data_IF_502679544576
#
_entry.id   IF_502679544576
#
_cell.length_a   1.000
_cell.length_b   1.000
_cell.length_c   1.000
_cell.angle_alpha   90.00
_cell.angle_beta   90.00
_cell.angle_gamma   90.00
#
_symmetry.space_group_name_H-M   'P 1'
#
loop_
_entity.id
_entity.type
_entity.pdbx_description
1 polymer ?
#
# COMPACT_ATOMS: atom_id res chain seq x y z
N UNK A 1 26.20 -8.77 32.99
CA UNK A 1 26.72 -7.47 33.08
C UNK A 1 25.27 -6.54 32.06
N UNK A 2 25.08 -5.42 32.89
CA UNK A 2 23.75 -4.50 31.97
C UNK A 2 23.65 -4.61 30.14
N UNK A 3 23.57 -4.84 29.56
CA UNK A 3 23.32 -4.24 27.77
C UNK A 3 23.77 -3.33 27.66
N UNK A 4 23.63 -2.21 28.94
CA UNK A 4 23.61 -0.82 28.08
C UNK A 4 24.75 -0.04 28.86
N UNK A 5 25.72 -1.01 29.09
CA UNK A 5 27.10 -0.86 30.08
C UNK A 5 27.85 -1.42 29.09
N UNK A 6 27.75 -2.84 28.29
CA UNK A 6 28.73 -3.30 27.57
C UNK A 6 28.61 -2.61 26.13
N UNK A 7 27.17 -2.32 25.41
CA UNK A 7 27.63 -1.04 24.35
C UNK A 7 28.33 0.29 25.09
N UNK A 8 28.02 0.95 25.95
CA UNK A 8 28.99 1.68 26.16
C UNK A 8 30.60 1.87 26.43
N UNK A 9 30.75 0.70 26.96
CA UNK A 9 32.52 -0.11 26.99
C UNK A 9 32.42 -0.58 25.38
N UNK A 10 32.19 -1.04 24.67
CA UNK A 10 32.33 -1.50 23.22
C UNK A 10 32.43 0.05 22.36
N UNK A 11 31.67 1.02 22.63
CA UNK A 11 31.97 2.03 21.79
C UNK A 11 33.25 3.38 22.22
N UNK A 12 33.37 3.03 22.91
CA UNK A 12 35.08 3.87 24.09
C UNK A 12 35.89 2.72 23.64
N UNK A 13 36.13 1.30 23.01
CA UNK A 13 37.06 0.66 22.61
C UNK A 13 37.58 0.21 21.12
N UNK A 14 36.61 0.86 20.12
CA UNK A 14 36.73 0.58 18.94
C UNK A 14 36.18 -0.90 18.18
N UNK A 15 35.65 -1.59 19.08
CA UNK A 15 35.39 -2.98 18.65
C UNK A 15 34.29 -3.20 17.78
N UNK A 16 34.52 -3.74 16.44
CA UNK A 16 33.74 -4.29 15.53
C UNK A 16 32.53 -4.86 15.81
N UNK A 17 31.15 -4.69 16.43
CA UNK A 17 30.13 -5.72 16.44
C UNK A 17 29.99 -6.25 14.99
N UNK A 18 30.46 -7.65 14.89
CA UNK A 18 29.68 -8.21 13.85
C UNK A 18 28.13 -8.40 13.62
N UNK A 19 27.31 -7.94 12.32
CA UNK A 19 25.81 -8.01 12.31
C UNK A 19 25.31 -8.80 12.80
N UNK A 20 26.21 -9.83 13.15
CA UNK A 20 25.17 -11.38 13.63
C UNK A 20 25.19 -10.61 15.01
N UNK A 21 25.33 -9.96 15.81
CA UNK A 21 25.08 -9.53 17.09
C UNK A 21 23.97 -8.52 17.22
N UNK A 22 23.46 -7.65 16.05
CA UNK A 22 22.51 -6.65 16.30
C UNK A 22 21.45 -7.37 15.84
N UNK A 23 21.05 -8.58 15.87
CA UNK A 23 19.63 -9.88 14.77
C UNK A 23 18.66 -9.32 16.37
N UNK A 24 17.62 -8.81 16.14
CA UNK A 24 16.99 -8.57 16.99
C UNK A 24 15.98 -10.25 17.74
N UNK A 25 16.46 -10.40 19.10
CA UNK A 25 15.76 -11.57 19.27
C UNK A 25 14.42 -11.22 19.45
N UNK A 26 13.56 -12.55 18.37
CA UNK A 26 12.17 -12.31 18.10
C UNK A 26 11.67 -12.58 19.37
N UNK A 27 11.30 -11.58 19.48
CA UNK A 27 10.17 -11.32 21.14
C UNK A 27 8.70 -11.81 20.68
N UNK A 28 8.27 -13.21 20.66
CA UNK A 28 6.76 -13.35 20.11
C UNK A 28 6.46 -12.20 20.61
N UNK A 29 5.67 -11.85 19.60
CA UNK A 29 4.52 -10.78 19.75
C UNK A 29 3.36 -11.48 19.78
N UNK A 30 3.26 -11.65 21.20
CA UNK A 30 1.54 -12.01 21.61
C UNK A 30 0.77 -11.54 21.20
N UNK A 31 0.46 -10.95 19.96
CA UNK A 31 -1.02 -10.18 19.94
C UNK A 31 -1.41 -10.38 18.16
N UNK A 32 -2.56 -10.90 17.74
CA UNK A 32 -2.71 -10.66 16.66
C UNK A 32 -2.62 -9.41 16.07
N UNK A 33 -2.39 -8.90 14.68
CA UNK A 33 -2.07 -7.58 14.23
C UNK A 33 -3.20 -7.03 14.49
N UNK A 34 -3.89 -6.19 15.37
CA UNK A 34 -4.59 -4.92 15.31
C UNK A 34 -4.47 -3.60 14.43
N UNK A 35 -3.21 -3.60 14.14
CA UNK A 35 -2.89 -2.07 13.65
C UNK A 35 -3.39 -1.16 11.65
N UNK A 36 -3.03 -0.93 11.44
CA UNK A 36 -3.39 -0.12 10.13
C UNK A 36 -3.31 -1.31 9.26
N UNK A 37 -3.95 -1.34 7.71
CA UNK A 37 -3.53 -1.89 6.76
C UNK A 37 -3.37 -1.47 5.95
N UNK A 38 -2.25 -1.12 5.43
CA UNK A 38 -2.40 -0.66 4.26
C UNK A 38 -2.65 -1.23 2.64
N UNK A 39 -3.37 -0.65 2.02
CA UNK A 39 -3.52 -1.49 0.51
C UNK A 39 -3.50 -0.36 -0.33
N UNK A 40 -2.70 -0.54 -1.02
CA UNK A 40 -1.87 -0.08 -2.08
C UNK A 40 -2.46 -0.42 -3.61
N UNK A 41 -3.62 0.45 -4.38
CA UNK A 41 -4.08 0.07 -6.01
C UNK A 41 -3.24 0.77 -6.73
N UNK A 42 -2.66 0.17 -7.41
CA UNK A 42 -1.70 0.59 -8.38
C UNK A 42 -2.76 0.48 -9.78
N UNK A 43 -3.18 1.41 -10.03
CA UNK A 43 -4.16 1.63 -11.24
C UNK A 43 -3.02 1.96 -12.57
N UNK A 44 -2.65 0.50 -13.47
CA UNK A 44 -2.01 0.23 -14.22
C UNK A 44 -2.32 1.40 -15.90
N UNK A 45 -1.16 1.67 -16.58
CA UNK A 45 -1.03 2.21 -17.52
C UNK A 45 -1.40 4.17 -17.64
N UNK A 46 -1.36 4.21 -16.87
CA UNK A 46 -1.43 5.89 -16.73
C UNK A 46 -2.64 6.47 -16.73
N UNK A 47 -3.61 6.48 -15.71
CA UNK A 47 -5.33 6.67 -15.45
C UNK A 47 -5.36 8.49 -16.17
N UNK A 48 -6.65 8.41 -17.08
CA UNK A 48 -6.86 9.80 -17.06
C UNK A 48 -6.91 10.48 -16.16
N UNK A 49 -6.26 11.57 -15.32
CA UNK A 49 -7.06 12.82 -14.84
C UNK A 49 -8.44 13.36 -14.77
N UNK A 50 -8.20 13.52 -16.51
CA UNK A 50 -9.60 14.34 -17.18
C UNK A 50 -10.44 13.59 -16.82
N UNK A 51 -10.87 12.02 -16.90
CA UNK A 51 -11.65 11.29 -17.33
C UNK A 51 -12.26 10.74 -15.62
N UNK A 52 -11.80 10.97 -14.71
CA UNK A 52 -11.58 10.99 -13.12
C UNK A 52 -11.60 11.69 -11.74
N UNK A 53 -10.45 11.93 -11.65
CA UNK A 53 -10.74 13.15 -10.32
C UNK A 53 -10.26 14.60 -10.71
N UNK A 54 -9.78 14.99 -11.85
CA UNK A 54 -9.72 15.92 -11.85
C UNK A 54 -10.17 16.73 -14.02
N UNK A 55 -11.39 16.72 -13.58
CA UNK A 55 -12.05 16.87 -15.11
C UNK A 55 -12.04 18.27 -15.31
N UNK A 56 -11.88 18.39 -17.19
CA UNK A 56 -12.02 19.52 -17.24
C UNK A 56 -13.32 19.57 -18.30
N UNK A 57 -14.58 20.72 -17.87
CA UNK A 57 -15.27 20.92 -18.93
C UNK A 57 -15.44 21.94 -19.96
N UNK A 58 -14.23 22.96 -20.24
CA UNK A 58 -14.58 24.11 -21.40
C UNK A 58 -13.70 23.00 -22.55
N UNK A 59 -12.83 22.54 -22.30
CA UNK A 59 -11.88 22.28 -23.50
C UNK A 59 -12.26 20.75 -24.51
N UNK A 60 -12.88 20.86 -25.58
CA UNK A 60 -13.13 19.60 -26.18
C UNK A 60 -11.42 19.04 -26.14
N UNK A 61 -10.70 19.73 -26.67
CA UNK A 61 -8.90 18.80 -26.96
C UNK A 61 -8.83 17.84 -26.13
N UNK A 62 -9.08 18.05 -24.58
CA UNK A 62 -9.02 17.19 -23.56
C UNK A 62 -9.91 15.96 -23.45
N UNK A 63 -11.00 16.21 -23.29
CA UNK A 63 -12.22 15.17 -22.83
C UNK A 63 -13.27 15.45 -23.92
N UNK A 64 -13.98 14.30 -24.69
CA UNK A 64 -15.39 14.76 -25.69
C UNK A 64 -16.73 14.89 -24.60
N UNK A 65 -16.73 14.64 -23.54
CA UNK A 65 -17.32 14.95 -22.49
C UNK A 65 -17.94 16.90 -22.33
N UNK A 66 -16.83 17.48 -22.59
CA UNK A 66 -16.37 18.95 -22.22
C UNK A 66 -17.42 19.79 -23.38
N UNK A 67 -18.08 20.62 -22.38
CA UNK A 67 -18.59 21.93 -22.98
C UNK A 67 -20.42 20.77 -23.46
N UNK A 68 -20.81 19.47 -22.88
CA UNK A 68 -21.50 18.58 -23.27
C UNK A 68 -22.18 18.35 -22.02
N UNK A 69 -21.46 17.78 -21.47
CA UNK A 69 -21.64 17.22 -19.92
C UNK A 69 -21.19 17.55 -18.63
N UNK A 70 -21.49 18.05 -17.89
CA UNK A 70 -20.46 19.16 -16.84
C UNK A 70 -20.09 17.83 -15.72
N UNK A 71 -18.97 18.11 -14.79
CA UNK A 71 -18.88 17.13 -13.93
C UNK A 71 -19.39 16.51 -12.54
N UNK A 72 -19.20 15.61 -12.29
CA UNK A 72 -20.06 15.27 -10.97
C UNK A 72 -19.45 16.60 -10.02
N UNK A 73 -20.33 16.76 -8.93
CA UNK A 73 -19.65 16.72 -7.46
C UNK A 73 -20.86 16.20 -6.49
N UNK A 74 -19.86 15.79 -5.66
CA UNK A 74 -20.12 14.52 -4.52
C UNK A 74 -19.08 15.59 -3.17
N UNK A 75 -19.79 16.30 -2.21
CA UNK A 75 -19.03 17.09 -1.12
C UNK A 75 -18.30 17.85 -2.34
N UNK A 76 -17.38 18.40 -1.92
CA UNK A 76 -15.77 19.10 -2.58
C UNK A 76 -15.25 18.54 -3.63
N UNK A 77 -15.68 17.71 -3.94
CA UNK A 77 -14.68 16.28 -4.91
C UNK A 77 -15.30 16.61 -6.39
N UNK A 78 -14.76 16.90 -7.62
CA UNK A 78 -15.55 17.16 -8.80
C UNK A 78 -15.15 15.77 -9.71
N UNK A 79 -15.71 15.05 -10.31
CA UNK A 79 -15.18 13.86 -11.08
C UNK A 79 -15.91 13.88 -12.63
N UNK A 80 -15.26 13.38 -13.60
CA UNK A 80 -16.22 13.60 -14.85
C UNK A 80 -17.10 12.58 -14.83
N UNK A 81 -17.73 13.10 -15.89
CA UNK A 81 -19.39 12.30 -15.72
C UNK A 81 -18.86 10.97 -16.71
N UNK A 82 -18.03 9.81 -16.19
CA UNK A 82 -17.62 9.06 -17.18
C UNK A 82 -17.54 7.62 -15.65
N UNK A 83 -18.12 6.17 -16.58
CA UNK A 83 -18.41 4.89 -15.46
C UNK A 83 -19.16 5.44 -14.52
N UNK A 84 -18.93 4.30 -13.14
CA UNK A 84 -19.54 4.84 -12.13
C UNK A 84 -18.65 6.05 -11.53
N UNK A 85 -17.71 6.67 -11.88
CA UNK A 85 -17.30 7.60 -11.08
C UNK A 85 -18.42 8.49 -10.06
N UNK A 86 -19.44 9.08 -10.23
CA UNK A 86 -20.79 9.82 -9.68
C UNK A 86 -21.18 8.80 -8.61
N UNK A 87 -21.68 7.21 -8.91
CA UNK A 87 -22.15 6.83 -7.77
C UNK A 87 -20.88 6.29 -6.30
N UNK A 88 -19.77 5.93 -7.28
CA UNK A 88 -18.91 5.84 -6.09
C UNK A 88 -18.32 6.97 -5.01
N UNK A 89 -17.82 8.43 -6.05
CA UNK A 89 -17.67 9.36 -5.04
C UNK A 89 -19.40 10.18 -4.11
N UNK A 90 -20.05 9.79 -4.85
CA UNK A 90 -21.74 9.72 -3.96
C UNK A 90 -21.34 8.92 -2.62
N UNK A 91 -20.57 7.93 -2.66
CA UNK A 91 -20.68 6.87 -1.80
C UNK A 91 -19.83 7.38 -0.66
N UNK A 92 -18.55 7.72 -0.76
CA UNK A 92 -17.21 7.82 -0.60
C UNK A 92 -16.68 8.99 -0.49
N UNK A 93 -17.33 10.39 -0.70
CA UNK A 93 -16.56 11.21 -1.19
C UNK A 93 -15.98 11.82 0.48
N UNK A 94 -16.59 11.22 1.70
CA UNK A 94 -16.51 12.15 3.50
C UNK A 94 -15.28 11.54 3.60
N UNK A 95 -14.67 9.72 2.70
CA UNK A 95 -13.43 9.25 3.23
C UNK A 95 -12.52 9.40 2.47
N UNK A 96 -12.73 10.43 1.29
CA UNK A 96 -11.70 10.59 0.12
C UNK A 96 -10.81 12.00 0.09
N UNK A 97 -9.45 11.73 0.42
CA UNK A 97 -8.98 12.94 -0.15
C UNK A 97 -8.14 12.51 -2.02
N UNK A 98 -8.32 13.71 -2.57
CA UNK A 98 -7.85 13.56 -4.36
C UNK A 98 -6.79 14.45 -3.91
N UNK A 99 -5.52 13.99 -4.68
CA UNK A 99 -4.06 15.03 -4.82
C UNK A 99 -3.89 14.82 -6.29
N UNK A 100 -4.33 16.46 -6.75
CA UNK A 100 -3.91 16.60 -7.73
C UNK A 100 -2.10 17.40 -8.47
N UNK A 101 -1.94 17.30 -9.57
CA UNK A 101 -0.82 17.71 -10.20
C UNK A 101 0.02 16.93 -9.54
N UNK A 102 0.44 15.82 -9.17
CA UNK A 102 1.91 15.07 -9.01
C UNK A 102 2.56 14.62 -10.11
N UNK A 103 3.79 14.99 -10.79
CA UNK A 103 4.40 15.22 -11.30
C UNK A 103 5.33 13.63 -11.20
N UNK A 104 5.39 12.57 -11.77
CA UNK A 104 6.10 11.26 -11.82
C UNK A 104 7.89 11.66 -12.43
N UNK A 105 8.10 13.15 -12.85
CA UNK A 105 9.17 13.60 -13.01
C UNK A 105 9.60 12.58 -14.66
N UNK A 106 8.77 11.54 -14.65
CA UNK A 106 8.57 10.78 -15.97
C UNK A 106 7.64 10.47 -16.96
N UNK A 107 7.51 9.63 -18.17
CA UNK A 107 6.01 9.41 -18.78
C UNK A 107 6.95 7.87 -18.99
N UNK A 108 7.86 6.99 -18.67
CA UNK A 108 7.91 5.91 -18.73
C UNK A 108 6.94 4.87 -18.04
N UNK A 109 6.56 3.64 -18.40
CA UNK A 109 5.52 2.98 -17.46
C UNK A 109 6.14 2.22 -16.34
N UNK A 110 7.48 1.87 -16.62
CA UNK A 110 8.59 1.44 -15.55
C UNK A 110 9.01 2.60 -14.78
N UNK A 111 9.41 3.29 -15.06
CA UNK A 111 9.85 4.38 -14.52
C UNK A 111 8.97 5.03 -13.61
N UNK A 112 7.95 5.50 -13.89
CA UNK A 112 6.99 5.96 -13.34
C UNK A 112 6.46 5.07 -12.15
N UNK A 113 5.75 3.61 -12.43
CA UNK A 113 5.34 2.71 -11.23
C UNK A 113 6.47 2.64 -10.45
N UNK A 114 7.68 3.14 -10.44
CA UNK A 114 9.09 2.96 -9.38
C UNK A 114 8.40 3.94 -8.88
N UNK A 115 8.54 5.01 -9.39
CA UNK A 115 8.56 6.49 -9.03
C UNK A 115 7.54 6.63 -7.77
N UNK A 116 6.38 6.37 -8.03
CA UNK A 116 4.63 6.59 -7.48
C UNK A 116 4.93 4.87 -6.39
N UNK A 117 5.88 4.37 -6.95
CA UNK A 117 6.11 2.95 -5.30
C UNK A 117 6.84 3.44 -4.65
N UNK A 118 7.82 4.09 -4.86
CA UNK A 118 9.06 4.19 -3.70
C UNK A 118 9.09 5.46 -3.37
N UNK A 119 8.81 6.72 -3.98
CA UNK A 119 8.72 8.22 -3.72
C UNK A 119 9.93 8.66 -4.85
N UNK A 120 10.59 7.69 -5.27
CA UNK A 120 11.63 7.97 -5.97
C UNK A 120 12.34 7.31 -7.57
N UNK A 121 12.68 7.76 -8.50
CA UNK A 121 13.35 7.76 -9.81
C UNK A 121 14.49 6.59 -9.49
N UNK A 122 14.99 6.99 -8.56
CA UNK A 122 16.54 6.28 -8.23
C UNK A 122 16.32 5.14 -7.89
N UNK A 123 16.97 3.80 -8.27
CA UNK A 123 16.90 2.38 -7.63
C UNK A 123 17.12 2.27 -5.96
N UNK A 124 16.48 1.00 -5.29
CA UNK A 124 17.27 0.88 -4.46
C UNK A 124 16.46 1.45 -3.04
N UNK A 125 15.91 1.85 -3.45
CA UNK A 125 14.40 2.63 -2.35
C UNK A 125 13.00 1.77 -2.30
N UNK A 126 12.78 1.76 -1.07
CA UNK A 126 11.82 0.27 -0.63
C UNK A 126 10.08 0.90 -0.90
N UNK A 127 9.40 0.47 -1.72
CA UNK A 127 7.82 0.75 -2.09
C UNK A 127 7.40 1.08 -0.32
N UNK A 128 6.28 1.31 -0.70
CA UNK A 128 5.57 2.25 0.43
C UNK A 128 5.37 0.78 1.43
N UNK A 129 4.99 -0.29 0.13
CA UNK A 129 3.93 -1.72 1.62
C UNK A 129 5.17 -2.28 1.83
N UNK A 130 6.17 -2.25 1.29
CA UNK A 130 7.80 -3.25 2.22
C UNK A 130 7.94 -2.56 3.01
N UNK A 131 7.77 -0.61 3.18
CA UNK A 131 8.08 0.39 3.98
C UNK A 131 7.37 -0.20 5.46
N UNK A 132 5.96 -0.31 5.72
CA UNK A 132 5.26 0.27 6.18
C UNK A 132 5.26 -1.43 6.66
N UNK A 133 5.07 -2.41 5.77
CA UNK A 133 5.55 -3.86 6.65
C UNK A 133 6.57 -4.43 7.06
N UNK A 134 8.29 -3.48 6.71
CA UNK A 134 8.91 -3.52 7.54
C UNK A 134 8.94 -3.13 9.16
N UNK A 135 8.06 -1.93 9.05
CA UNK A 135 7.94 -1.41 10.36
C UNK A 135 6.96 -2.07 11.48
N UNK A 136 5.47 -2.09 10.55
CA UNK A 136 4.02 -2.56 11.49
C UNK A 136 3.68 -3.81 11.34
N UNK A 137 4.72 -4.80 10.20
CA UNK A 137 4.02 -6.29 9.92
C UNK A 137 5.50 -6.88 10.90
N UNK A 138 6.24 -6.62 11.45
CA UNK A 138 7.57 -7.22 11.73
C UNK A 138 6.64 -8.52 12.11
N UNK A 139 7.04 -9.53 12.39
CA UNK A 139 7.19 -10.91 12.65
C UNK A 139 5.89 -11.50 12.69
N UNK A 140 5.01 -10.77 11.17
CA UNK A 140 3.74 -11.53 10.78
C UNK A 140 4.16 -12.56 9.43
N UNK A 141 3.24 -13.40 9.80
CA UNK A 141 3.73 -14.79 8.58
C UNK A 141 3.58 -14.05 7.14
N UNK A 142 2.78 -13.32 6.78
CA UNK A 142 2.34 -12.72 5.82
C UNK A 142 2.92 -10.81 5.66
N UNK A 143 3.11 -10.37 5.69
CA UNK A 143 3.35 -8.76 6.36
C UNK A 143 2.99 -7.75 5.44
N UNK A 144 3.40 -8.18 3.83
CA UNK A 144 3.35 -7.54 2.57
C UNK A 144 3.07 -8.59 1.80
N UNK A 145 1.44 -8.56 1.22
CA UNK A 145 0.56 -9.65 0.22
C UNK A 145 0.18 -8.46 -0.90
N UNK A 146 1.05 -9.14 -2.17
CA UNK A 146 1.35 -8.85 -3.51
C UNK A 146 0.26 -9.39 -4.65
N UNK A 147 -0.68 -8.96 -5.11
CA UNK A 147 -0.90 -9.75 -6.37
C UNK A 147 -0.98 -8.56 -7.70
N UNK A 148 -0.09 -7.66 -7.39
CA UNK A 148 0.18 -7.09 -8.66
C UNK A 148 1.13 -5.20 -8.57
N UNK A 149 1.21 -4.54 -9.50
CA UNK A 149 2.16 -3.66 -9.28
C UNK A 149 3.25 -3.52 -9.28
N UNK A 150 4.07 -2.92 -8.31
CA UNK A 150 5.43 -2.53 -8.00
C UNK A 150 5.63 -3.81 -7.19
N UNK A 151 6.64 -4.78 -7.14
CA UNK A 151 7.00 -5.74 -6.20
C UNK A 151 8.00 -5.98 -6.05
N UNK A 152 9.61 -4.92 -6.54
CA UNK A 152 10.74 -5.21 -6.42
C UNK A 152 11.04 -4.42 -4.74
N UNK A 153 11.54 -5.50 -3.95
CA UNK A 153 11.98 -5.14 -2.47
C UNK A 153 13.76 -4.31 -2.27
N UNK A 154 13.63 -3.89 -1.82
CA UNK A 154 15.09 -3.08 -1.17
C UNK A 154 15.85 -3.77 0.23
N UNK A 155 15.11 -5.11 -0.21
CA UNK A 155 15.76 -6.49 1.30
C UNK A 155 15.10 -6.18 2.60
N UNK A 156 13.90 -4.95 3.09
CA UNK A 156 14.10 -5.10 4.01
C UNK A 156 12.61 -6.41 4.47
N UNK A 157 11.30 -6.20 3.34
CA UNK A 157 10.71 -7.47 3.87
C UNK A 157 10.58 -7.91 2.29
N UNK A 158 10.15 -9.19 2.47
CA UNK A 158 9.96 -10.02 1.08
C UNK A 158 8.57 -9.76 0.96
N UNK A 159 8.21 -10.15 -0.37
CA UNK A 159 7.04 -9.83 -1.07
C UNK A 159 6.44 -11.43 -1.11
N UNK A 160 5.06 -11.33 -0.15
CA UNK A 160 4.73 -12.61 -0.41
C UNK A 160 3.17 -12.44 -1.73
N UNK A 161 3.47 -13.31 -3.06
CA UNK A 161 2.55 -13.41 -4.06
C UNK A 161 1.28 -14.06 -3.13
N UNK A 162 0.44 -13.19 -3.53
CA UNK A 162 -1.07 -13.59 -3.26
C UNK A 162 -1.32 -14.72 -3.45
N UNK A 163 -1.85 -15.56 -2.48
CA UNK A 163 -1.92 -16.92 -2.35
C UNK A 163 -3.45 -17.63 -3.20
N UNK A 164 -3.71 -18.42 -3.66
CA UNK A 164 -5.16 -18.71 -4.28
C UNK A 164 -6.04 -19.07 -2.69
N UNK A 165 -7.37 -19.28 -2.68
CA UNK A 165 -7.88 -19.83 -1.78
C UNK A 165 -7.37 -21.28 -0.82
N UNK A 166 -7.20 -22.05 -2.13
CA UNK A 166 -6.37 -23.56 -1.51
C UNK A 166 -5.29 -23.49 -1.30
N UNK A 167 -4.46 -22.46 -1.73
CA UNK A 167 -3.06 -22.45 -1.18
C UNK A 167 -3.04 -21.78 0.31
N UNK A 168 -3.80 -20.76 0.69
CA UNK A 168 -4.34 -20.40 2.01
C UNK A 168 -5.09 -21.36 2.88
N UNK A 169 -5.44 -21.96 2.08
CA UNK A 169 -6.27 -23.54 3.63
C UNK A 169 -5.20 -24.44 3.57
N UNK A 170 -4.15 -25.17 2.59
CA UNK A 170 -3.16 -25.85 2.87
C UNK A 170 -2.12 -25.04 4.23
N UNK A 171 -1.79 -23.72 3.77
CA UNK A 171 -1.26 -23.00 4.78
C UNK A 171 -1.78 -23.17 6.36
N UNK A 172 -3.02 -22.50 6.10
CA UNK A 172 -3.73 -22.80 7.61
C UNK A 172 -4.16 -24.45 8.18
N UNK A 173 -3.84 -25.10 7.19
CA UNK A 173 -4.10 -26.65 7.68
C UNK A 173 -2.98 -27.74 7.51
N UNK A 174 -1.69 -27.71 7.49
CA UNK A 174 -0.30 -28.23 6.24
C UNK A 174 -0.80 -29.69 7.12
N UNK A 175 -1.12 -30.19 7.90
CA UNK A 175 -1.24 -31.54 8.20
C UNK A 175 -3.14 -32.11 8.45
N UNK A 176 -3.64 -31.20 7.92
CA UNK A 176 -4.84 -31.58 7.51
C UNK A 176 -5.68 -33.20 7.00
N UNK A 177 -5.97 -33.85 7.80
CA UNK A 177 -6.22 -34.87 7.40
C UNK A 177 -7.40 -35.53 6.13
N UNK A 178 -6.72 -36.22 5.24
CA UNK A 178 -7.47 -36.40 3.92
C UNK A 178 -7.58 -37.84 3.77
N UNK A 179 -9.47 -38.18 3.91
CA UNK A 179 -10.06 -39.05 3.61
C UNK A 179 -9.47 -40.53 2.95
N UNK A 180 -8.09 -40.09 1.37
CA UNK A 180 -7.67 -40.62 0.33
C UNK A 180 -5.80 -40.70 0.56
N UNK A 181 -5.62 -39.38 1.35
CA UNK A 181 -4.17 -39.32 1.10
C UNK A 181 -3.44 -39.11 2.64
N UNK A 182 -4.10 -39.56 3.97
CA UNK A 182 -3.55 -39.41 5.15
C UNK A 182 -2.39 -40.17 5.38
N UNK A 183 -1.11 -39.56 5.20
CA UNK A 183 0.18 -40.94 5.87
C UNK A 183 0.51 -41.04 7.57
N UNK A 184 -0.22 -39.57 7.87
CA UNK A 184 0.55 -39.41 9.25
C UNK A 184 -0.62 -39.10 10.25
N UNK A 185 -1.29 -39.80 11.29
CA UNK A 185 -2.37 -39.76 12.71
C UNK A 185 -1.64 -38.35 13.54
N UNK A 186 -2.89 -37.80 13.71
CA UNK A 186 -2.83 -36.17 14.53
C UNK A 186 -2.22 -36.94 15.73
N UNK A 187 -1.99 -37.93 16.36
CA UNK A 187 -1.50 -38.35 17.60
C UNK A 187 0.07 -38.39 17.03
N UNK A 188 0.82 -38.40 16.20
CA UNK A 188 2.32 -39.17 15.49
C UNK A 188 2.68 -37.50 15.55
N UNK A 189 1.51 -36.95 14.91
CA UNK A 189 2.15 -35.58 14.75
C UNK A 189 2.54 -34.38 16.56
N UNK A 190 1.48 -35.00 17.15
CA UNK A 190 1.87 -34.32 18.10
C UNK A 190 2.79 -35.08 19.02
N UNK A 191 3.53 -35.94 19.35
CA UNK A 191 4.22 -36.59 19.51
C UNK A 191 5.21 -36.04 18.70
N UNK A 192 5.64 -35.13 17.51
CA UNK A 192 6.75 -34.72 17.30
C UNK A 192 6.98 -33.33 17.50
N UNK A 193 5.78 -33.03 17.71
CA UNK A 193 5.36 -31.55 18.16
C UNK A 193 5.94 -31.65 19.68
N UNK A 194 5.36 -32.40 20.52
CA UNK A 194 5.78 -32.12 21.74
C UNK A 194 7.22 -32.79 21.98
N UNK A 195 8.24 -33.51 21.42
CA UNK A 195 9.80 -33.71 21.39
C UNK A 195 10.40 -32.91 20.88
N UNK A 196 9.81 -32.03 19.84
CA UNK A 196 10.35 -30.96 19.21
C UNK A 196 11.16 -29.40 20.82
N UNK A 197 9.43 -29.17 20.99
CA UNK A 197 9.44 -28.71 22.26
C UNK A 197 10.16 -28.73 23.31
N UNK A 198 10.61 -29.88 23.79
CA UNK A 198 10.74 -30.86 24.70
C UNK A 198 12.77 -30.20 24.55
N UNK A 199 13.10 -31.13 22.82
CA UNK A 199 14.53 -30.61 22.31
C UNK A 199 14.63 -28.93 22.68
N UNK A 200 13.85 -28.49 22.62
CA UNK A 200 14.29 -26.57 22.36
C UNK A 200 13.86 -25.98 23.80
N UNK A 201 13.41 -26.42 24.92
CA UNK A 201 13.44 -26.27 26.16
C UNK A 201 14.94 -26.46 26.88
N UNK A 202 15.73 -28.17 26.23
CA UNK A 202 16.71 -28.06 26.84
C UNK A 202 17.62 -27.78 26.15
N UNK A 203 17.61 -27.32 24.57
CA UNK A 203 18.57 -26.23 24.29
C UNK A 203 18.53 -25.13 24.90
N UNK A 204 17.82 -24.77 25.47
CA UNK A 204 17.61 -22.95 25.88
C UNK A 204 17.99 -22.92 27.39
N UNK A 205 18.05 -24.04 28.47
CA UNK A 205 18.36 -24.55 29.45
C UNK A 205 19.70 -24.71 29.67
N UNK A 206 20.62 -24.83 28.36
CA UNK A 206 22.00 -25.43 28.28
C UNK A 206 22.89 -24.00 28.91
N UNK A 207 23.61 -24.38 29.94
CA UNK A 207 24.28 -22.49 30.21
C UNK A 207 26.01 -23.07 29.16
N UNK A 208 26.20 -23.79 28.31
CA UNK A 208 27.08 -23.37 26.96
C UNK A 208 26.87 -23.24 25.86
N UNK A 209 25.25 -23.15 25.46
CA UNK A 209 25.03 -22.46 24.46
C UNK A 209 25.17 -21.16 23.84
N UNK A 210 25.88 -21.46 22.55
CA UNK A 210 26.54 -20.84 21.84
C UNK A 210 25.38 -19.40 21.42
N UNK A 211 25.60 -18.34 21.41
CA UNK A 211 24.59 -16.92 20.65
C UNK A 211 23.88 -17.40 19.93
N UNK A 212 24.63 -17.98 18.82
CA UNK A 212 23.83 -17.90 17.49
C UNK A 212 22.76 -19.12 17.40
N UNK A 213 23.32 -20.48 18.06
CA UNK A 213 22.60 -21.47 18.47
C UNK A 213 21.27 -21.01 19.02
N UNK A 214 21.44 -20.27 19.95
CA UNK A 214 20.24 -19.33 20.68
C UNK A 214 19.50 -18.81 19.54
N UNK A 215 19.63 -18.19 18.81
CA UNK A 215 18.95 -17.38 17.70
C UNK A 215 18.69 -18.33 17.08
N UNK A 216 19.31 -19.66 16.34
CA UNK A 216 18.34 -20.21 15.53
C UNK A 216 17.16 -20.89 16.35
N UNK A 217 17.39 -21.38 17.25
CA UNK A 217 16.61 -22.13 18.54
C UNK A 217 15.07 -20.82 18.50
N UNK A 218 15.54 -19.51 18.66
CA UNK A 218 14.11 -18.56 18.71
C UNK A 218 13.59 -18.48 17.01
N UNK A 219 14.21 -18.36 16.31
CA UNK A 219 13.85 -18.42 14.71
C UNK A 219 12.64 -19.75 14.73
N UNK A 220 13.50 -20.83 15.21
CA UNK A 220 12.73 -22.76 14.59
C UNK A 220 11.20 -22.20 15.75
N UNK A 221 11.28 -21.33 17.22
CA UNK A 221 9.88 -21.39 17.92
C UNK A 221 8.93 -20.59 17.53
N UNK A 222 9.83 -19.42 16.69
CA UNK A 222 9.10 -18.43 16.24
C UNK A 222 8.12 -18.56 15.13
N UNK A 223 8.92 -19.47 14.27
CA UNK A 223 8.20 -20.32 12.98
C UNK A 223 6.98 -21.25 13.24
N UNK A 224 7.29 -21.82 14.33
CA UNK A 224 6.42 -22.94 15.28
C UNK A 224 5.26 -21.66 15.53
N UNK A 225 5.40 -20.93 16.23
CA UNK A 225 4.32 -20.07 16.28
C UNK A 225 3.54 -19.24 15.11
N UNK A 226 3.98 -19.03 14.33
CA UNK A 226 3.51 -18.55 13.18
C UNK A 226 2.08 -19.68 12.54
N UNK A 227 2.67 -20.69 12.99
CA UNK A 227 1.65 -21.56 12.21
C UNK A 227 0.39 -21.33 13.02
N UNK A 228 0.80 -21.45 14.46
CA UNK A 228 -0.54 -21.21 15.34
C UNK A 228 -1.74 -20.09 14.78
N UNK A 229 -0.63 -18.91 14.44
CA UNK A 229 -1.08 -18.09 13.72
C UNK A 229 -2.25 -17.92 12.51
N UNK A 230 -1.41 -18.91 11.69
CA UNK A 230 -1.96 -19.54 10.17
C UNK A 230 -3.27 -20.26 10.67
N UNK A 231 -2.75 -21.25 11.60
CA UNK A 231 -4.35 -21.88 11.58
C UNK A 231 -5.69 -20.80 12.09
N UNK A 232 -5.72 -19.87 12.57
CA UNK A 232 -6.62 -18.68 12.56
C UNK A 232 -7.19 -18.58 11.37
N UNK A 233 -6.26 -18.38 10.36
CA UNK A 233 -7.09 -17.71 8.47
C UNK A 233 -8.27 -18.91 9.09
N UNK A 234 -7.78 -19.57 9.37
CA UNK A 234 -8.60 -21.41 8.55
C UNK A 234 -10.30 -20.88 9.32
N UNK A 235 -10.41 -20.24 10.78
CA UNK A 235 -11.63 -19.60 11.13
C UNK A 235 -12.14 -18.85 10.30
N UNK A 236 -11.63 -17.98 9.35
CA UNK A 236 -11.90 -17.05 8.39
C UNK A 236 -12.00 -17.38 6.57
N UNK A 237 -11.60 -18.72 6.51
CA UNK A 237 -11.55 -19.10 5.14
C UNK A 237 -13.18 -18.99 4.73
N UNK A 238 -13.68 -18.66 3.43
CA UNK A 238 -14.78 -18.78 2.97
C UNK A 238 -15.21 -20.10 2.15
N UNK A 239 -16.27 -20.60 1.84
CA UNK A 239 -15.94 -21.82 0.93
C UNK A 239 -16.18 -21.61 -0.45
N UNK A 240 -16.07 -20.37 -0.87
CA UNK A 240 -15.42 -19.81 -1.72
C UNK A 240 -15.35 -17.75 -1.92
N UNK A 241 -14.42 -17.88 -3.10
CA UNK A 241 -14.36 -16.49 -3.12
C UNK A 241 -15.18 -15.74 -4.21
N UNK A 242 -15.82 -14.18 -3.37
CA UNK A 242 -15.94 -13.27 -4.14
C UNK A 242 -15.18 -12.62 -5.50
N UNK A 243 -16.12 -11.83 -5.94
CA UNK A 243 -15.90 -11.34 -7.34
C UNK A 243 -14.20 -10.39 -7.36
N UNK A 244 -13.92 -10.29 -6.51
CA UNK A 244 -12.41 -9.76 -6.40
C UNK A 244 -11.43 -10.66 -5.23
N UNK A 245 -11.13 -11.86 -5.91
CA UNK A 245 -10.81 -12.73 -5.37
C UNK A 245 -9.11 -12.64 -4.15
N UNK A 246 -8.07 -11.65 -5.37
CA UNK A 246 -6.92 -11.18 -4.34
C UNK A 246 -7.55 -10.57 -3.22
N UNK A 247 -8.22 -9.39 -3.74
CA UNK A 247 -9.01 -8.13 -2.69
C UNK A 247 -9.28 -9.15 -1.37
N UNK A 248 -10.45 -10.07 -1.38
CA UNK A 248 -10.96 -11.32 -0.43
C UNK A 248 -9.61 -11.85 0.33
N UNK A 249 -8.72 -12.24 -0.32
CA UNK A 249 -7.89 -13.14 0.03
C UNK A 249 -6.87 -11.87 1.14
N UNK A 250 -6.50 -11.24 0.59
CA UNK A 250 -6.31 -9.93 1.41
C UNK A 250 -6.82 -9.61 2.47
N UNK A 251 -8.11 -8.98 2.63
CA UNK A 251 -8.74 -8.66 3.50
C UNK A 251 -8.73 -10.43 4.50
N UNK A 252 -9.12 -11.14 4.18
CA UNK A 252 -9.63 -12.12 5.29
C UNK A 252 -7.89 -12.65 6.03
N UNK A 253 -6.73 -12.43 5.19
CA UNK A 253 -5.49 -12.02 5.79
C UNK A 253 -5.73 -11.16 6.84
N UNK A 254 -5.71 -10.00 6.54
CA UNK A 254 -5.80 -8.29 7.44
C UNK A 254 -6.92 -8.90 8.68
N UNK A 255 -8.29 -9.43 8.58
CA UNK A 255 -9.34 -9.75 9.38
C UNK A 255 -8.18 -11.04 10.52
N UNK A 256 -7.41 -11.97 9.78
CA UNK A 256 -7.00 -13.21 10.75
C UNK A 256 -5.36 -12.23 11.25
N UNK A 257 -5.49 -10.84 11.49
CA UNK A 257 -4.59 -10.39 11.93
C UNK A 257 -2.95 -10.84 11.51
N UNK A 258 -2.41 -11.66 10.11
CA UNK A 258 -1.45 -11.75 9.40
C UNK A 258 -0.51 -11.18 8.55
N UNK A 259 -1.54 -10.10 7.80
CA UNK A 259 -0.60 -9.57 7.08
C UNK A 259 -0.77 -7.80 7.79
N UNK A 260 -0.08 -6.69 7.41
CA UNK A 260 -0.05 -5.49 7.59
C UNK A 260 -0.37 -4.31 5.73
N UNK A 261 -0.06 -5.17 4.80
CA UNK A 261 0.15 -4.81 3.63
C UNK A 261 -0.75 -5.19 2.92
N UNK A 262 -1.34 -4.76 2.24
CA UNK A 262 -2.19 -5.71 0.65
C UNK A 262 -1.68 -4.56 -0.63
N UNK A 263 -1.17 -4.64 -1.65
CA UNK A 263 -1.14 -4.44 -3.10
C UNK A 263 -1.75 -5.23 -4.10
N UNK A 264 -2.54 -4.42 -4.82
CA UNK A 264 -3.27 -4.73 -5.70
C UNK A 264 -2.82 -3.97 -6.84
N UNK A 265 -3.19 -4.74 -8.01
CA UNK A 265 -4.06 -3.48 -9.46
C UNK A 265 -4.70 -3.63 -9.92
N UNK A 266 -5.50 -2.75 -11.01
CA UNK A 266 -6.55 -2.47 -11.41
C UNK A 266 -6.04 -1.62 -12.90
N UNK A 267 -6.24 -2.39 -14.32
CA UNK A 267 -5.62 -1.89 -15.63
C UNK A 267 -6.90 -1.80 -16.50
N UNK A 268 -6.04 -1.58 -17.68
CA UNK A 268 -6.94 -0.95 -18.91
C UNK A 268 -6.86 0.63 -19.38
N UNK A 269 -5.60 1.20 -18.32
CA UNK A 269 -5.31 2.52 -18.48
C UNK A 269 -4.82 2.99 -19.48
N UNK A 270 -4.09 2.27 -20.71
CA UNK A 270 -3.40 2.96 -21.47
C UNK A 270 -3.53 2.99 -22.41
N UNK A 271 -4.46 3.95 -22.76
CA UNK A 271 -5.49 3.62 -23.87
C UNK A 271 -4.65 5.32 -24.88
N UNK A 272 -4.24 4.46 -26.06
CA UNK A 272 -3.62 5.43 -27.04
C UNK A 272 -4.31 5.34 -28.24
N UNK A 273 -5.93 4.71 -27.90
CA UNK A 273 -7.57 4.86 -28.91
C UNK A 273 -8.33 4.41 -28.08
N UNK A 274 -9.48 4.97 -29.01
CA UNK A 274 -10.52 4.53 -28.46
C UNK A 274 -10.94 4.97 -26.86
N UNK A 275 -10.67 5.71 -26.47
CA UNK A 275 -10.08 6.30 -24.69
C UNK A 275 -11.63 6.65 -24.31
N UNK A 276 -12.62 7.02 -24.52
CA UNK A 276 -13.75 7.14 -24.11
C UNK A 276 -14.30 5.33 -23.46
N UNK A 277 -14.48 5.03 -24.39
CA UNK A 277 -14.67 2.92 -24.35
C UNK A 277 -13.96 2.69 -23.23
N UNK A 278 -12.65 2.52 -23.61
CA UNK A 278 -11.93 1.54 -23.06
C UNK A 278 -11.96 2.40 -21.38
N UNK A 279 -11.92 3.73 -20.87
CA UNK A 279 -12.02 4.68 -20.27
C UNK A 279 -13.76 3.59 -18.95
N UNK A 280 -14.32 3.84 -20.24
CA UNK A 280 -16.04 3.39 -19.35
C UNK A 280 -15.92 2.31 -19.13
N UNK A 281 -14.64 1.47 -19.43
CA UNK A 281 -15.05 -0.06 -18.75
C UNK A 281 -14.09 -0.28 -18.03
N UNK A 282 -12.38 0.26 -18.13
CA UNK A 282 -11.40 0.35 -16.97
C UNK A 282 -11.65 1.03 -15.78
N UNK A 283 -12.87 2.34 -15.56
CA UNK A 283 -13.02 3.23 -14.80
C UNK A 283 -14.02 2.42 -13.94
N UNK A 284 -14.87 1.17 -13.91
CA UNK A 284 -15.95 0.77 -12.81
C UNK A 284 -15.08 -0.49 -12.47
N UNK A 285 -14.41 -1.08 -13.16
CA UNK A 285 -13.74 -1.99 -12.81
C UNK A 285 -12.33 -1.78 -11.63
N UNK A 286 -11.83 -0.12 -11.56
CA UNK A 286 -11.21 0.11 -10.87
C UNK A 286 -12.19 0.43 -9.39
N UNK A 287 -12.86 1.17 -9.80
CA UNK A 287 -14.05 1.58 -8.59
C UNK A 287 -14.64 0.78 -7.71
N UNK A 288 -15.22 -0.37 -8.64
CA UNK A 288 -15.55 -1.58 -8.27
C UNK A 288 -15.02 -2.39 -7.26
N UNK A 289 -13.94 -2.43 -7.76
CA UNK A 289 -12.57 -3.07 -6.17
C UNK A 289 -12.59 -2.36 -5.08
N UNK A 290 -12.39 -1.22 -5.52
CA UNK A 290 -12.20 0.18 -4.19
C UNK A 290 -13.47 -0.34 -3.42
N UNK A 291 -14.94 0.01 -3.80
CA UNK A 291 -16.15 -0.54 -3.43
C UNK A 291 -16.10 -1.45 -2.69
N UNK A 292 -15.81 -2.63 -3.03
CA UNK A 292 -15.57 -4.12 -2.19
C UNK A 292 -14.68 -4.12 -1.68
N UNK A 293 -13.66 -3.69 -1.34
CA UNK A 293 -12.71 -3.35 -0.44
C UNK A 293 -13.35 -2.89 0.58
N UNK A 294 -14.13 -1.64 0.48
CA UNK A 294 -14.92 -1.30 1.66
C UNK A 294 -15.79 -1.80 1.86
N UNK A 295 -16.70 -2.51 1.29
CA UNK A 295 -17.89 -3.11 1.71
C UNK A 295 -17.23 -4.58 2.51
N UNK A 296 -16.59 -5.14 1.73
CA UNK A 296 -15.94 -6.67 2.31
C UNK A 296 -14.99 -6.29 3.50
N UNK A 297 -14.52 -5.17 4.08
CA UNK A 297 -14.10 -4.54 4.96
C UNK A 297 -14.63 -4.04 6.14
N UNK A 298 -15.95 -3.61 5.62
CA UNK A 298 -16.87 -3.30 6.71
C UNK A 298 -17.58 -4.68 7.55
N UNK A 299 -17.81 -5.51 6.44
CA UNK A 299 -18.45 -6.73 6.79
C UNK A 299 -17.38 -7.93 7.75
N UNK A 300 -16.37 -7.59 7.59
CA UNK A 300 -15.19 -8.57 8.13
C UNK A 300 -14.77 -7.42 9.72
N UNK A 301 -15.56 -6.73 9.79
CA UNK A 301 -15.35 -5.67 10.91
C UNK A 301 -14.05 -5.00 10.95
N UNK A 302 -13.23 -4.94 9.89
CA UNK A 302 -11.83 -4.30 10.09
C UNK A 302 -11.89 -2.60 9.16
N UNK A 303 -12.74 -2.15 8.55
CA UNK A 303 -12.70 -1.26 7.85
C UNK A 303 -12.25 0.19 8.12
N UNK A 304 -12.26 0.61 10.19
CA UNK A 304 -11.27 1.29 10.26
C UNK A 304 -9.79 1.24 10.41
N UNK A 305 -9.73 0.27 10.02
CA UNK A 305 -7.82 -0.28 10.24
C UNK A 305 -7.60 0.41 8.87
N UNK A 306 -8.64 0.20 7.86
CA UNK A 306 -7.94 0.36 6.43
C UNK A 306 -7.39 1.78 5.62
N UNK A 307 -6.42 2.61 5.50
CA UNK A 307 -6.04 3.11 4.47
C UNK A 307 -5.70 2.78 3.16
N UNK A 308 -6.36 3.40 2.01
CA UNK A 308 -6.79 2.62 0.63
C UNK A 308 -5.52 3.82 0.28
N UNK A 309 -4.86 3.41 -0.71
CA UNK A 309 -4.18 4.33 -1.79
C UNK A 309 -4.27 3.94 -3.39
N UNK A 310 -4.89 5.06 -3.98
CA UNK A 310 -5.00 4.69 -5.56
C UNK A 310 -4.23 5.81 -6.36
N UNK A 311 -3.35 5.15 -7.11
CA UNK A 311 -2.40 5.46 -7.87
C UNK A 311 -2.08 4.90 -9.27
N UNK A 312 -1.39 5.49 -10.19
CA UNK A 312 -1.24 5.28 -11.31
C UNK A 312 0.55 5.32 -11.63
N UNK A 313 1.11 5.41 -12.28
CA UNK A 313 2.44 5.27 -12.99
C UNK A 313 3.01 7.05 -13.36
N UNK A 314 1.67 7.52 -13.78
CA UNK A 314 1.51 8.77 -14.64
C UNK A 314 0.16 9.25 -14.92
N UNK A 315 -0.20 10.33 -15.46
CA UNK A 315 -1.60 10.65 -15.86
C UNK A 315 -1.65 10.61 -17.83
N UNK A 316 -2.35 10.93 -18.26
CA UNK A 316 -2.63 10.91 -19.66
C UNK A 316 -2.67 12.69 -20.43
N UNK A 317 -2.23 12.75 -21.53
CA UNK A 317 -2.31 14.16 -22.46
C UNK A 317 -4.00 14.62 -22.93
N UNK A 318 -3.67 15.54 -23.56
CA UNK A 318 -5.59 15.56 -24.36
C UNK A 318 -5.50 14.39 -25.69
N UNK A 319 -6.14 14.93 -26.35
CA UNK A 319 -6.82 13.71 -27.30
C UNK A 319 -5.75 13.75 -28.21
N UNK A 320 -5.43 12.75 -28.78
CA UNK A 320 -4.79 12.65 -30.10
C UNK A 320 -5.67 12.03 -31.72
N UNK A 321 -4.71 12.41 -32.63
CA UNK A 321 -5.82 11.59 -33.63
C UNK A 321 -6.33 10.18 -33.95
N UNK A 322 -6.11 9.77 -32.74
CA UNK A 322 -6.99 8.53 -33.30
C UNK A 322 -7.78 8.35 -31.66
N UNK A 323 -8.28 9.58 -31.41
CA UNK A 323 -9.39 9.63 -30.46
C UNK A 323 -8.34 9.02 -28.94
N UNK A 324 -7.41 8.53 -29.04
CA UNK A 324 -6.60 8.03 -27.76
C UNK A 324 -6.24 9.23 -27.10
N UNK A 325 -5.29 8.88 -26.08
CA UNK A 325 -4.39 9.73 -25.24
C UNK A 325 -2.98 9.14 -24.83
N UNK A 326 -1.86 10.12 -25.03
CA UNK A 326 -0.26 9.35 -24.33
C UNK A 326 0.14 10.16 -23.51
N UNK A 327 1.36 9.13 -23.27
CA UNK A 327 1.83 9.37 -21.86
C UNK A 327 1.90 11.12 -21.03
N UNK A 328 1.38 11.41 -19.94
CA UNK A 328 1.75 12.69 -19.61
C UNK A 328 1.97 11.93 -18.27
N UNK A 329 3.73 12.90 -18.00
CA UNK A 329 3.89 13.16 -16.63
C UNK A 329 3.64 13.84 -15.23
N UNK A 330 2.07 14.06 -15.69
CA UNK A 330 1.37 14.52 -14.25
C UNK A 330 0.00 14.41 -14.10
N UNK A 331 -0.25 13.45 -13.38
CA UNK A 331 -1.55 12.60 -12.97
C UNK A 331 -1.98 12.98 -11.06
N UNK A 332 -2.97 11.72 -10.86
CA UNK A 332 -3.67 12.38 -9.51
C UNK A 332 -3.41 10.83 -8.86
N UNK A 333 -3.52 10.88 -7.78
CA UNK A 333 -3.95 10.00 -6.64
C UNK A 333 -4.98 10.50 -5.72
N UNK A 334 -5.13 9.02 -5.25
CA UNK A 334 -6.75 9.27 -4.62
C UNK A 334 -6.09 8.14 -2.83
N UNK A 335 -6.22 8.92 -1.69
CA UNK A 335 -5.74 8.32 -0.05
C UNK A 335 -7.59 8.23 0.36
N UNK A 336 -7.73 7.54 0.74
CA UNK A 336 -9.49 6.91 1.87
C UNK A 336 -9.24 6.48 2.78
N UNK A 337 -9.96 6.69 4.07
CA UNK A 337 -9.67 6.07 5.47
C UNK A 337 -11.47 6.03 5.68
N UNK A 338 -12.02 5.07 6.60
CA UNK A 338 -13.20 5.05 7.11
C UNK A 338 -14.09 6.21 7.50
N UNK A 339 -13.04 7.13 8.21
CA UNK A 339 -13.48 8.49 9.29
C UNK A 339 -12.66 9.43 9.41
N UNK A 340 -12.03 10.11 8.01
CA UNK A 340 -11.11 10.82 8.34
C UNK A 340 -11.10 11.96 8.39
N UNK A 341 -10.49 12.87 9.70
CA UNK A 341 -10.48 14.14 9.58
C UNK A 341 -10.70 15.22 8.64
N UNK A 342 -9.51 14.46 7.21
CA UNK A 342 -8.86 15.51 6.33
C UNK A 342 -9.67 15.17 5.12
N UNK A 343 -10.39 14.28 5.12
CA UNK A 343 -11.58 13.96 3.88
C UNK A 343 -12.65 14.58 3.60
N UNK A 344 -13.10 14.39 2.57
CA UNK A 344 -14.28 15.24 1.33
C UNK A 344 -13.13 16.46 1.14
N UNK A 345 -11.77 16.20 0.47
CA UNK A 345 -10.88 17.22 -0.01
C UNK A 345 -10.62 16.80 -1.15
N UNK A 346 -9.99 18.12 -1.97
CA UNK A 346 -9.09 18.48 -3.15
C UNK A 346 -8.13 18.82 -2.32
N UNK A 347 -6.56 18.45 -2.97
CA UNK A 347 -5.19 18.85 -2.66
C UNK A 347 -4.48 19.22 -3.72
N UNK A 348 -3.63 20.41 -3.94
CA UNK A 348 -3.11 20.94 -4.83
C UNK A 348 -4.07 20.44 -6.46
N UNK A 349 -3.27 20.60 -7.44
CA UNK A 349 -3.79 21.64 -8.90
C UNK A 349 -2.80 21.14 -9.49
N UNK A 350 -3.29 21.10 -11.03
CA UNK A 350 -2.66 20.78 -12.31
C UNK A 350 -3.33 21.56 -13.24
N UNK A 351 -2.94 22.41 -14.18
CA UNK A 351 -3.27 23.36 -15.14
C UNK A 351 -4.56 23.30 -16.07
N UNK A 352 -4.86 23.94 -16.99
CA UNK A 352 -5.75 23.69 -17.22
C UNK A 352 -6.02 22.42 -18.63
N UNK A 353 -4.46 22.17 -19.22
CA UNK A 353 -4.03 20.85 -19.68
C UNK A 353 -3.08 19.84 -18.91
N UNK A 354 -3.66 20.27 -17.68
CA UNK A 354 -2.87 19.22 -16.72
C UNK A 354 -0.90 19.48 -16.64
N UNK A 355 -0.93 20.81 -16.84
CA UNK A 355 0.67 21.08 -16.79
C UNK A 355 0.87 21.06 -15.07
N UNK A 356 1.93 20.47 -14.80
CA UNK A 356 2.72 20.86 -13.31
C UNK A 356 2.47 22.50 -13.40
N UNK A 357 2.02 22.44 -11.95
CA UNK A 357 1.59 23.78 -11.19
C UNK A 357 2.55 23.72 -10.11
N UNK A 358 2.92 24.88 -9.76
CA UNK A 358 3.81 24.58 -8.54
C UNK A 358 2.36 25.52 -7.58
N UNK A 359 2.77 24.52 -6.16
CA UNK A 359 1.67 24.87 -5.25
C UNK A 359 2.40 25.25 -3.82
N UNK A 360 1.86 25.84 -3.03
CA UNK A 360 1.99 25.87 -1.35
C UNK A 360 1.47 24.34 -0.49
N UNK A 361 2.74 24.07 -0.20
CA UNK A 361 2.92 22.64 0.67
C UNK A 361 1.99 22.62 1.80
N UNK A 362 1.30 23.86 2.53
CA UNK A 362 0.73 24.12 3.38
C UNK A 362 -0.78 24.15 3.28
N UNK A 363 -0.81 24.39 1.76
CA UNK A 363 -2.70 24.74 1.60
C UNK A 363 -2.99 23.86 0.33
N UNK A 364 -1.98 23.81 -0.41
CA UNK A 364 -2.43 22.69 -1.74
C UNK A 364 -2.64 23.66 -2.84
N UNK A 365 -2.95 25.40 -2.29
CA UNK A 365 -3.38 26.00 -3.35
C UNK A 365 -2.02 26.64 -4.42
N UNK A 366 -2.15 27.42 -5.21
CA UNK A 366 -1.64 27.41 -6.97
C UNK A 366 -0.46 28.61 -5.51
N UNK A 367 0.43 28.84 -6.17
CA UNK A 367 1.81 29.27 -5.57
C UNK A 367 2.59 29.57 -6.89
N UNK A 368 2.65 30.15 -7.98
CA UNK A 368 3.97 30.56 -9.07
C UNK A 368 5.09 30.95 -8.44
N UNK A 369 4.87 31.90 -7.37
CA UNK A 369 7.05 32.26 -6.84
C UNK A 369 6.84 31.22 -6.04
N UNK A 370 6.52 31.47 -4.95
CA UNK A 370 6.87 30.18 -4.02
C UNK A 370 6.07 28.57 -3.37
N UNK A 371 5.84 28.71 -4.36
CA UNK A 371 5.38 26.70 -4.30
C UNK A 371 6.32 25.92 -4.69
N UNK A 372 6.13 24.83 -4.79
CA UNK A 372 6.83 23.68 -5.12
C UNK A 372 6.28 22.77 -6.42
N UNK A 373 6.60 22.25 -6.74
CA UNK A 373 5.79 21.02 -7.95
C UNK A 373 6.17 20.18 -6.85
N UNK A 374 4.54 18.85 -6.90
CA UNK A 374 4.57 17.95 -5.89
C UNK A 374 4.98 17.15 -7.12
N UNK A 375 5.28 15.92 -6.18
CA UNK A 375 6.31 14.43 -7.26
C UNK A 375 5.92 13.57 -5.86
N UNK A 376 6.10 12.24 -6.32
CA UNK A 376 5.81 10.69 -5.79
C UNK A 376 7.01 11.11 -4.30
N UNK A 377 7.90 11.88 -4.07
CA UNK A 377 8.99 11.79 -3.04
C UNK A 377 8.18 12.69 -1.76
N UNK A 378 7.51 13.19 -2.36
CA UNK A 378 6.60 14.38 -1.54
C UNK A 378 5.06 14.01 -0.98
N UNK A 379 4.69 13.13 -1.53
CA UNK A 379 3.64 12.11 -1.02
C UNK A 379 3.83 11.33 -0.54
N UNK A 380 5.16 10.53 -0.51
CA UNK A 380 5.58 9.54 -0.10
C UNK A 380 6.33 10.39 1.82
N UNK A 381 6.83 11.16 2.15
CA UNK A 381 7.14 11.75 3.10
C UNK A 381 5.92 12.37 3.49
N UNK A 382 5.07 12.96 3.38
CA UNK A 382 3.47 13.08 3.96
C UNK A 382 3.05 11.61 4.83
N UNK A 383 3.43 10.77 3.90
CA UNK A 383 2.62 9.17 3.97
C UNK A 383 3.31 8.95 5.22
N UNK A 384 4.93 8.52 4.65
CA UNK A 384 5.31 8.23 5.95
C UNK A 384 5.44 9.00 7.40
N UNK A 385 5.05 9.92 7.84
CA UNK A 385 5.07 11.06 9.06
C UNK A 385 3.72 10.29 9.36
N UNK A 386 2.60 10.44 8.31
CA UNK A 386 1.39 9.83 8.90
C UNK A 386 1.24 8.04 9.34
N UNK A 387 2.04 7.88 8.64
CA UNK A 387 1.86 5.93 9.08
C UNK A 387 3.15 5.83 10.10
N UNK A 388 3.84 6.77 10.96
CA UNK A 388 4.70 6.48 12.12
C UNK A 388 5.66 5.96 11.82
N UNK A 389 6.01 6.26 10.34
CA UNK A 389 7.56 5.14 9.45
C UNK A 389 8.70 6.42 9.56
N UNK A 390 9.88 5.85 10.44
CA UNK A 390 10.55 6.60 10.71
C UNK A 390 11.86 6.05 9.84
N UNK A 391 12.54 6.61 9.15
CA UNK A 391 14.13 5.51 8.36
C UNK A 391 15.05 6.37 8.55
N UNK A 392 15.87 5.37 9.43
CA UNK A 392 16.76 5.81 10.60
C UNK A 392 17.76 5.37 9.00
N UNK A 393 17.93 4.95 7.95
CA UNK A 393 18.65 4.42 7.28
C UNK A 393 19.07 5.56 6.10
N UNK A 394 20.21 6.56 6.24
CA UNK A 394 20.08 7.57 5.41
C UNK A 394 20.00 6.88 3.65
N UNK A 395 19.62 5.79 2.97
CA UNK A 395 19.89 5.36 1.71
C UNK A 395 18.09 5.70 1.40
N UNK A 396 17.20 5.82 2.62
CA UNK A 396 15.98 5.81 1.94
C UNK A 396 15.64 7.40 2.12
N UNK A 397 16.20 8.08 2.38
CA UNK A 397 16.07 9.56 2.72
C UNK A 397 15.49 10.14 1.32
N UNK A 398 14.20 10.65 1.17
CA UNK A 398 13.48 10.75 -0.05
C UNK A 398 13.97 12.26 -0.61
N UNK A 399 14.68 13.05 0.18
CA UNK A 399 15.46 14.55 -0.30
C UNK A 399 14.48 15.39 -0.43
N UNK A 400 13.60 15.64 0.44
CA UNK A 400 12.57 16.74 1.02
C UNK A 400 12.84 17.58 1.82
N UNK A 401 12.67 18.64 1.55
CA UNK A 401 12.70 19.38 2.76
C UNK A 401 11.48 19.75 3.65
N UNK A 402 12.02 20.01 5.58
CA UNK A 402 10.55 19.81 5.78
C UNK A 402 9.39 20.83 5.51
N UNK A 403 9.84 22.06 4.91
CA UNK A 403 8.98 23.01 4.53
C UNK A 403 8.24 22.56 3.32
N UNK A 404 8.85 21.60 2.90
CA UNK A 404 8.22 21.14 1.02
C UNK A 404 6.98 20.03 1.37
N UNK A 405 7.10 19.08 2.80
CA UNK A 405 6.30 18.06 3.00
C UNK A 405 5.10 18.82 2.97
N UNK A 406 3.91 18.65 2.03
CA UNK A 406 2.73 18.86 1.85
C UNK A 406 1.82 18.32 3.10
N UNK A 407 0.85 19.30 3.63
CA UNK A 407 -0.09 19.37 4.48
C UNK A 407 -1.00 18.25 4.15
N UNK A 408 -0.77 17.12 3.46
CA UNK A 408 -2.09 16.00 3.56
C UNK A 408 -3.04 15.68 4.35
N UNK A 409 -2.69 15.64 5.45
CA UNK A 409 -3.48 14.88 6.80
C UNK A 409 -3.78 16.27 7.69
N UNK A 410 -3.63 17.25 7.58
CA UNK A 410 -4.06 18.86 8.28
C UNK A 410 -5.38 18.78 7.60
N UNK A 411 -6.54 18.80 8.96
CA UNK A 411 -7.77 19.11 7.93
C UNK A 411 -8.36 20.43 7.97
N UNK A 412 -7.26 21.11 7.98
CA UNK A 412 -7.32 22.87 7.98
C UNK A 412 -6.80 23.36 6.82
N UNK A 413 -5.99 22.12 6.08
CA UNK A 413 -5.28 22.73 4.76
C UNK A 413 -6.80 22.73 3.87
N UNK A 414 -6.24 24.04 3.25
CA UNK A 414 -7.69 24.30 2.32
C UNK A 414 -8.23 23.49 1.34
N UNK A 415 -9.18 23.50 0.99
CA UNK A 415 -10.15 22.61 -0.01
C UNK A 415 -9.83 23.65 -1.46
N UNK A 416 -9.50 22.75 -2.80
CA UNK A 416 -9.65 24.07 -3.78
C UNK A 416 -9.63 23.35 -5.12
N UNK A 417 -10.15 22.86 -6.08
CA UNK A 417 -9.90 23.32 -7.29
C UNK A 417 -9.69 24.78 -7.43
N UNK A 418 -8.14 24.96 -8.25
CA UNK A 418 -7.99 26.26 -9.18
C UNK A 418 -9.26 26.47 -9.99
N UNK A 419 -9.69 27.59 -9.24
CA UNK A 419 -10.68 28.53 -10.11
C UNK A 419 -10.31 28.95 -11.52
N UNK A 420 -9.99 27.51 -12.16
CA UNK A 420 -9.84 27.66 -13.71
C UNK A 420 -11.05 27.99 -14.72
#
# INVERSE_FOLDING_TARGET
MKRRDFLKWAGAGGLVIPSWAVIPEAAAQNALYSGRILINVHASGGIDQSSWVDPREADRTLNNYAGVTPANVSGNIRTAPMGNNKAFFDRYFMQTLVINGVSSETNSHEDGTRAHATGRLDMGYPNMSELFASVHGKGLPMPWLNAGGFRTSAGLVAATPMPSLDALRALATPNAQSATTDFMKQSDIDLVHAARLERMKALDARSDTLPRMRIVAQQFLAAAEARATLQRVSQFLPATLDNFPAAHVGLIAAQAGITSTIQLTSGGFDTHSNHDAQMANALPRLTDLVDYIWQKSAALGIANRILVRIYSEFGRTPLNNSNGKDHWSVGSQVLMEAAPAWGNRVFGASGPRHQALRINPATGAVDPTNGVIITPRHIHAALRTYLGINTADPRFNLRVAANEVPALFDPNARTGYPTL
#
